data_IF_414924624406
#
_entry.id   IF_414924624406
#
_cell.length_a   1.000
_cell.length_b   1.000
_cell.length_c   1.000
_cell.angle_alpha   90.00
_cell.angle_beta   90.00
_cell.angle_gamma   90.00
#
_symmetry.space_group_name_H-M   'P 1'
#
loop_
_entity.id
_entity.type
_entity.pdbx_description
1 polymer ?
#
# COMPACT_ATOMS: atom_id res chain seq x y z
N UNK A 1 11.15 -17.71 10.02
CA UNK A 1 11.47 -15.91 10.14
C UNK A 1 11.78 -15.05 8.93
N UNK A 2 11.76 -14.26 8.38
CA UNK A 2 12.38 -13.00 7.70
C UNK A 2 12.88 -12.32 8.12
N UNK A 3 13.67 -11.53 8.23
CA UNK A 3 14.78 -10.59 9.08
C UNK A 3 15.08 -9.07 7.79
N UNK A 4 14.89 -7.94 8.48
CA UNK A 4 15.30 -6.97 7.11
C UNK A 4 16.37 -7.24 6.16
N UNK A 5 17.29 -7.97 6.64
CA UNK A 5 18.23 -8.14 5.68
C UNK A 5 17.98 -9.41 4.62
N UNK A 6 16.77 -10.31 5.24
CA UNK A 6 16.70 -11.44 4.51
C UNK A 6 15.45 -12.03 4.48
N UNK A 7 14.52 -11.32 3.37
CA UNK A 7 13.39 -11.38 3.34
C UNK A 7 12.99 -11.60 1.53
N UNK A 8 13.66 -12.55 1.37
CA UNK A 8 13.70 -12.86 -0.34
C UNK A 8 12.43 -13.01 -0.80
N UNK A 9 11.47 -12.72 -1.40
CA UNK A 9 10.17 -13.50 -1.96
C UNK A 9 9.00 -12.62 -0.89
N UNK A 10 9.48 -12.15 -0.08
CA UNK A 10 8.17 -11.46 0.98
C UNK A 10 7.82 -10.04 0.56
N UNK A 11 6.73 -9.44 0.63
CA UNK A 11 6.57 -7.92 0.82
C UNK A 11 6.74 -7.10 1.61
N UNK A 12 7.10 -5.83 1.76
CA UNK A 12 6.47 -4.77 3.35
C UNK A 12 5.23 -4.34 3.33
N UNK A 13 4.66 -4.96 4.60
CA UNK A 13 3.13 -5.21 4.07
C UNK A 13 3.10 -4.13 5.74
N UNK A 14 1.39 -3.91 5.66
CA UNK A 14 1.33 -3.72 6.97
C UNK A 14 -0.11 -4.24 7.02
N UNK A 15 -0.26 -4.94 7.97
CA UNK A 15 -1.61 -5.59 8.80
C UNK A 15 -2.42 -4.45 9.38
N UNK A 16 -3.14 -4.06 9.16
CA UNK A 16 -4.75 -3.05 9.56
C UNK A 16 -5.73 -4.26 10.60
N UNK A 17 -5.90 -4.30 11.43
CA UNK A 17 -6.89 -4.90 12.40
C UNK A 17 -8.04 -3.42 12.35
N UNK A 18 -9.32 -3.89 12.17
CA UNK A 18 -10.32 -3.28 12.11
C UNK A 18 -11.68 -3.70 12.42
N UNK A 19 -12.61 -2.76 12.88
CA UNK A 19 -14.14 -3.00 13.22
C UNK A 19 -14.71 -3.51 12.16
N UNK A 20 -15.56 -3.97 11.25
CA UNK A 20 -16.53 -3.65 10.19
C UNK A 20 -17.40 -2.91 10.51
N UNK A 21 -17.92 -2.73 11.23
CA UNK A 21 -19.34 -1.94 11.64
C UNK A 21 -18.74 -0.25 11.48
N UNK A 22 -17.82 -0.11 11.84
CA UNK A 22 -17.40 1.36 11.91
C UNK A 22 -16.22 1.54 10.68
N UNK A 23 -15.62 0.90 9.71
CA UNK A 23 -14.39 1.10 8.52
C UNK A 23 -14.96 -0.56 7.46
N UNK A 24 -15.35 -0.18 6.61
CA UNK A 24 -15.53 -1.47 5.43
C UNK A 24 -14.04 -1.64 4.53
N UNK A 25 -13.86 -3.03 4.32
CA UNK A 25 -12.64 -3.63 3.87
C UNK A 25 -12.21 -2.50 2.58
N UNK A 26 -13.19 -2.26 1.83
CA UNK A 26 -13.84 -1.38 0.87
C UNK A 26 -12.80 -0.07 0.94
N UNK A 27 -13.06 0.41 2.09
CA UNK A 27 -12.92 1.84 2.55
C UNK A 27 -11.01 1.86 2.68
N UNK A 28 -10.54 0.97 2.96
CA UNK A 28 -9.52 0.76 3.49
C UNK A 28 -8.32 0.91 2.13
N UNK A 29 -9.48 -0.08 0.98
CA UNK A 29 -8.58 -0.52 -0.38
C UNK A 29 -8.55 0.63 -0.61
N UNK A 30 -10.15 1.92 -0.40
CA UNK A 30 -9.57 2.80 -1.59
C UNK A 30 -8.70 4.27 -0.83
N UNK A 31 -8.73 3.60 0.08
CA UNK A 31 -7.70 4.90 1.10
C UNK A 31 -6.29 4.28 0.64
N UNK A 32 -5.74 3.08 0.82
CA UNK A 32 -4.26 2.55 0.16
C UNK A 32 -4.34 3.03 -1.57
N UNK A 33 -5.02 2.80 -2.19
CA UNK A 33 -5.04 3.34 -3.33
C UNK A 33 -4.82 4.63 -3.89
N UNK A 34 -5.90 5.69 -2.97
CA UNK A 34 -4.79 7.04 -2.57
C UNK A 34 -3.18 7.73 -2.45
N UNK A 35 -3.04 6.64 -1.40
CA UNK A 35 -1.54 6.29 -0.78
C UNK A 35 -0.47 5.65 -1.81
N UNK A 36 -1.03 5.53 -2.87
CA UNK A 36 0.60 4.60 -3.56
C UNK A 36 0.71 5.10 -4.86
N UNK A 37 1.31 4.69 -5.74
CA UNK A 37 1.21 4.56 -7.10
C UNK A 37 0.79 3.44 -8.11
N UNK A 38 -0.36 3.46 -8.43
CA UNK A 38 -0.87 1.92 -8.60
C UNK A 38 -0.77 1.69 -9.90
N UNK A 39 0.39 2.41 -10.24
CA UNK A 39 0.40 1.53 -11.40
C UNK A 39 2.11 1.32 -12.09
N UNK A 40 2.95 1.48 -10.63
CA UNK A 40 4.05 0.61 -10.44
C UNK A 40 4.31 -0.37 -9.97
N UNK A 41 4.58 -1.33 -11.00
CA UNK A 41 4.75 -2.60 -11.17
C UNK A 41 6.50 -2.73 -10.17
N UNK A 42 7.40 -2.12 -9.93
CA UNK A 42 8.39 -2.34 -10.05
C UNK A 42 8.82 -1.51 -8.33
N UNK A 43 7.88 -1.30 -7.66
CA UNK A 43 8.89 -0.62 -6.16
C UNK A 43 7.42 0.52 -6.14
N UNK A 44 7.56 1.47 -5.17
CA UNK A 44 7.27 2.58 -4.44
C UNK A 44 7.91 3.75 -4.96
N UNK A 45 7.93 4.80 -5.59
CA UNK A 45 8.08 6.01 -5.55
C UNK A 45 10.06 6.11 -5.50
N UNK A 46 10.86 5.81 -4.98
CA UNK A 46 12.44 5.83 -4.64
C UNK A 46 12.76 4.53 -4.51
N UNK A 47 11.55 3.63 -4.01
CA UNK A 47 12.27 2.41 -3.31
C UNK A 47 11.84 1.41 -4.54
N UNK A 48 12.64 0.71 -4.71
CA UNK A 48 12.70 -0.78 -5.88
C UNK A 48 13.26 -1.89 -5.62
N UNK A 49 12.03 -2.62 -6.62
CA UNK A 49 12.60 -3.93 -6.53
C UNK A 49 10.92 -4.64 -5.49
N UNK A 50 10.98 -5.95 -5.42
CA UNK A 50 10.23 -6.61 -5.13
C UNK A 50 9.09 -6.23 -3.75
N UNK A 51 10.64 -6.29 -3.02
CA UNK A 51 9.77 -5.89 -1.39
C UNK A 51 8.88 -4.62 -1.38
N UNK A 52 9.06 -3.74 -2.25
CA UNK A 52 8.28 -2.57 -2.32
C UNK A 52 7.23 -2.27 -3.36
N UNK A 53 7.39 -3.40 -3.63
CA UNK A 53 6.14 -3.42 -4.71
C UNK A 53 4.68 -3.36 -3.61
N UNK A 54 3.55 -2.83 -4.35
CA UNK A 54 2.35 -2.74 -4.08
C UNK A 54 1.63 -3.64 -3.98
N UNK A 55 0.79 -4.30 -3.00
CA UNK A 55 -0.62 -5.11 -3.29
C UNK A 55 -1.46 -4.93 -2.51
N UNK A 56 -2.72 -5.57 -2.76
CA UNK A 56 -3.71 -6.09 -1.57
C UNK A 56 -4.21 -6.95 -1.52
N UNK A 57 -4.34 -7.24 -0.50
CA UNK A 57 -4.11 -8.84 0.26
C UNK A 57 -5.71 -8.84 0.63
N UNK A 58 -5.94 -9.86 -0.17
CA UNK A 58 -7.90 -10.58 0.39
C UNK A 58 -7.90 -11.66 1.69
N UNK A 59 -8.78 -11.82 2.74
CA UNK A 59 -8.14 -13.10 3.49
C UNK A 59 -9.84 -14.12 3.05
N UNK A 60 -10.34 -13.65 2.40
CA UNK A 60 -11.58 -14.41 1.49
C UNK A 60 -12.44 -13.70 0.19
N UNK A 61 -12.74 -14.38 0.25
CA UNK A 61 -14.03 -13.98 -1.56
C UNK A 61 -14.49 -12.39 -1.23
N UNK A 62 -15.23 -12.45 -0.22
CA UNK A 62 -15.79 -10.87 -0.44
C UNK A 62 -15.17 -9.55 -0.32
N UNK A 63 -13.82 -10.44 0.83
CA UNK A 63 -12.57 -8.99 0.26
C UNK A 63 -12.09 -8.97 -1.17
N UNK A 64 -11.64 -10.05 -1.52
CA UNK A 64 -11.22 -10.10 -2.87
C UNK A 64 -12.56 -9.33 -3.88
N UNK A 65 -13.28 -9.52 -3.71
CA UNK A 65 -14.50 -9.19 -4.54
C UNK A 65 -14.64 -7.41 -4.56
N UNK A 66 -14.65 -6.75 -3.27
CA UNK A 66 -14.32 -5.81 -2.77
C UNK A 66 -12.86 -4.75 -3.13
N UNK A 67 -11.91 -5.39 -3.09
CA UNK A 67 -10.80 -4.85 -3.99
C UNK A 67 -10.51 -4.98 -5.34
N UNK A 68 -10.87 -5.82 -5.85
CA UNK A 68 -11.56 -5.90 -7.47
C UNK A 68 -12.62 -4.74 -7.73
N UNK A 69 -13.94 -4.31 -7.04
CA UNK A 69 -14.20 -3.22 -7.25
C UNK A 69 -13.80 -2.19 -7.14
N UNK A 70 -13.14 -2.21 -6.26
CA UNK A 70 -12.39 -0.40 -6.11
C UNK A 70 -11.10 -0.63 -7.04
N UNK A 71 -10.57 -1.37 -7.61
CA UNK A 71 -9.90 -1.18 -8.31
C UNK A 71 -10.02 -0.95 -9.95
N UNK A 72 -11.64 -1.61 -9.99
CA UNK A 72 -12.04 -1.21 -11.16
C UNK A 72 -12.74 -0.13 -11.23
N UNK A 73 -13.44 0.51 -10.32
CA UNK A 73 -13.57 2.39 -10.46
C UNK A 73 -12.27 2.81 -10.00
N UNK A 74 -11.62 2.64 -9.74
CA UNK A 74 -10.01 3.75 -9.58
C UNK A 74 -9.66 3.51 -11.49
N UNK A 75 -9.99 2.31 -11.67
CA UNK A 75 -9.25 2.59 -13.26
C UNK A 75 -10.23 3.08 -14.61
N UNK A 76 -11.51 3.13 -14.21
CA UNK A 76 -12.39 3.85 -14.74
C UNK A 76 -11.97 5.56 -14.61
N UNK A 77 -11.85 6.47 -13.44
CA UNK A 77 -11.34 7.57 -12.53
C UNK A 77 -10.42 7.67 -13.14
N UNK A 78 -9.21 7.92 -13.31
CA UNK A 78 -8.15 7.35 -13.77
C UNK A 78 -7.59 7.06 -15.54
N UNK A 79 -8.38 6.60 -16.36
CA UNK A 79 -8.58 6.55 -17.49
C UNK A 79 -7.62 4.97 -17.65
N UNK A 80 -6.69 4.56 -16.67
CA UNK A 80 -5.71 3.63 -17.14
C UNK A 80 -5.76 2.28 -16.36
N UNK A 81 -5.36 1.33 -16.86
CA UNK A 81 -5.25 -0.05 -16.05
C UNK A 81 -4.04 0.06 -14.67
N UNK A 82 -4.81 -0.34 -13.47
CA UNK A 82 -3.97 -0.55 -12.49
C UNK A 82 -3.04 -1.93 -12.47
N UNK A 83 -1.68 -1.60 -12.03
CA UNK A 83 -0.85 -2.34 -11.98
C UNK A 83 -0.72 -3.50 -10.29
N UNK A 84 -1.19 -2.76 -9.33
CA UNK A 84 -1.29 -3.50 -7.88
C UNK A 84 -2.47 -4.32 -8.18
N UNK A 85 -1.67 -5.62 -7.95
CA UNK A 85 -2.21 -7.33 -8.06
C UNK A 85 -3.51 -7.44 -6.48
N UNK A 86 -4.33 -8.04 -6.67
CA UNK A 86 -5.17 -8.19 -5.39
C UNK A 86 -4.45 -9.89 -5.10
N UNK A 87 -3.89 -10.26 -3.87
CA UNK A 87 -3.66 -11.75 -3.90
C UNK A 87 -4.30 -12.28 -2.73
N UNK A 88 -4.06 -13.29 -2.61
CA UNK A 88 -4.22 -13.92 -1.03
C UNK A 88 -3.72 -14.03 -0.24
N UNK A 89 -4.32 -13.68 1.01
CA UNK A 89 -3.53 -13.55 2.24
C UNK A 89 -2.52 -14.53 2.70
N UNK A 90 -1.49 -14.69 2.82
CA UNK A 90 -0.34 -15.20 3.41
C UNK A 90 -0.30 -15.11 4.81
N UNK A 91 0.96 -16.22 5.06
CA UNK A 91 1.79 -15.53 6.52
C UNK A 91 1.97 -14.19 6.62
N UNK A 92 1.66 -13.82 8.01
CA UNK A 92 2.38 -12.45 7.89
C UNK A 92 3.07 -12.82 9.23
N UNK A 93 4.85 -11.58 9.01
CA UNK A 93 6.17 -12.27 10.17
C UNK A 93 6.11 -10.66 10.29
N UNK A 94 6.14 -10.68 11.63
CA UNK A 94 5.92 -8.55 12.02
C UNK A 94 7.82 -8.45 12.42
N UNK A 95 7.88 -7.11 11.21
CA UNK A 95 9.57 -6.55 11.69
C UNK A 95 9.63 -6.11 12.88
N UNK A 96 11.01 -6.11 12.87
CA UNK A 96 12.02 -5.83 14.19
C UNK A 96 11.16 -4.57 14.54
N UNK A 97 11.19 -4.42 16.10
CA UNK A 97 11.29 -3.44 16.82
C UNK A 97 11.07 -1.53 16.57
N UNK A 98 12.33 -1.46 15.63
CA UNK A 98 12.40 -0.36 15.52
C UNK A 98 11.35 0.21 14.28
N UNK A 99 11.35 -0.89 13.04
CA UNK A 99 10.15 -0.28 12.11
C UNK A 99 8.95 0.09 12.73
N UNK A 100 8.43 -0.58 13.85
CA UNK A 100 6.94 -0.53 14.31
C UNK A 100 6.94 1.00 14.62
N UNK A 101 6.09 1.78 14.25
CA UNK A 101 5.64 3.00 14.37
C UNK A 101 6.87 4.38 14.03
N UNK A 102 7.85 3.43 13.20
CA UNK A 102 8.50 4.29 12.86
C UNK A 102 8.37 5.91 12.76
N UNK A 103 7.07 6.21 11.43
CA UNK A 103 6.96 7.59 11.32
C UNK A 103 6.79 8.52 12.45
N UNK A 104 5.89 7.91 13.61
CA UNK A 104 6.15 8.74 14.46
C UNK A 104 6.94 8.67 15.69
N UNK A 105 7.95 7.88 15.86
CA UNK A 105 9.48 7.83 16.41
C UNK A 105 10.22 8.69 15.81
N UNK A 106 10.01 8.76 14.58
CA UNK A 106 11.19 9.53 13.22
C UNK A 106 10.56 10.68 13.01
N UNK A 107 9.84 11.54 13.01
CA UNK A 107 9.06 12.03 12.49
C UNK A 107 9.84 13.16 11.29
N UNK A 108 10.88 13.66 11.97
CA UNK A 108 12.04 14.66 10.92
C UNK A 108 12.43 13.69 9.58
N UNK A 109 12.99 13.14 10.29
CA UNK A 109 13.55 11.85 9.22
C UNK A 109 12.71 11.07 8.06
N UNK A 110 11.16 10.74 8.71
CA UNK A 110 10.05 10.19 8.00
C UNK A 110 9.86 11.24 6.62
N UNK A 111 9.69 12.53 7.35
CA UNK A 111 9.21 13.51 6.35
C UNK A 111 10.36 13.81 5.42
N UNK A 112 11.69 14.24 5.79
CA UNK A 112 12.58 14.19 5.00
C UNK A 112 12.49 13.30 4.18
N UNK A 113 12.55 12.50 4.22
CA UNK A 113 12.56 10.57 3.47
C UNK A 113 11.47 10.95 2.30
N UNK A 114 9.97 10.63 2.89
CA UNK A 114 8.96 10.99 2.12
C UNK A 114 8.83 12.24 1.39
N UNK A 115 9.08 13.35 1.46
CA UNK A 115 9.46 14.34 0.40
C UNK A 115 10.37 14.47 -0.67
N UNK A 116 11.47 13.62 -0.24
CA UNK A 116 12.81 13.19 -0.92
C UNK A 116 12.30 12.22 -2.07
N UNK A 117 11.77 11.10 -1.26
CA UNK A 117 10.91 10.29 -2.31
C UNK A 117 10.01 10.71 -3.50
N UNK A 118 9.34 12.05 -3.11
CA UNK A 118 8.74 12.02 -4.27
C UNK A 118 6.86 12.07 -4.37
N UNK A 119 7.05 11.07 -3.18
CA UNK A 119 5.49 10.40 -2.76
C UNK A 119 4.19 11.01 -2.84
N UNK A 120 4.25 12.39 -2.10
CA UNK A 120 3.07 13.20 -2.56
C UNK A 120 2.82 13.99 -3.51
N UNK A 121 4.05 14.10 -4.64
CA UNK A 121 4.51 14.88 -5.98
C UNK A 121 3.57 13.83 -6.93
N UNK A 122 4.07 12.64 -6.21
CA UNK A 122 3.68 11.14 -7.81
C UNK A 122 2.34 11.28 -7.12
N UNK A 123 1.56 11.24 -5.87
CA UNK A 123 0.23 10.31 -5.48
C UNK A 123 -0.64 12.01 -6.37
N UNK A 124 -0.53 13.16 -5.85
CA UNK A 124 -0.87 13.89 -6.65
C UNK A 124 -0.90 14.05 -8.25
N UNK A 125 0.31 13.61 -8.67
CA UNK A 125 0.20 13.86 -10.45
C UNK A 125 -0.86 12.27 -10.42
N UNK A 126 -0.86 10.94 -10.06
CA UNK A 126 -1.86 10.29 -10.29
C UNK A 126 -3.30 10.94 -10.18
N UNK A 127 -4.10 11.14 -8.83
CA UNK A 127 -5.26 11.59 -8.62
C UNK A 127 -5.57 12.98 -8.58
N UNK A 128 -4.82 13.99 -8.81
CA UNK A 128 -5.18 15.32 -9.16
C UNK A 128 -5.01 15.97 -7.95
N UNK A 129 -6.00 16.70 -7.75
CA UNK A 129 -6.55 17.34 -6.11
C UNK A 129 -7.26 16.84 -5.41
N UNK A 130 -7.41 15.76 -5.61
CA UNK A 130 -8.15 14.52 -5.30
C UNK A 130 -7.41 13.70 -3.86
N UNK A 131 -6.64 13.88 -3.66
CA UNK A 131 -5.73 12.76 -2.95
C UNK A 131 -5.91 13.81 -1.24
N UNK A 132 -6.82 13.65 -0.86
CA UNK A 132 -7.01 13.77 0.81
C UNK A 132 -8.04 12.45 1.02
#
# INVERSE_FOLDING_TARGET
>A
NPTYEDHEGHLEAVQVTYDPRVVAYRTLVDYHLRHIDPFDAGGQFCDRGQSYAAAIFAANADERADAKASLAEAEKVLGRKIATPVLDRGDFWLAEGYHQDYAKKNPLRYKYYRTACGRDARVRKVWGGASH
#
